data_IF_477104235155
#
_entry.id   IF_477104235155
#
_cell.length_a   1.000
_cell.length_b   1.000
_cell.length_c   1.000
_cell.angle_alpha   90.00
_cell.angle_beta   90.00
_cell.angle_gamma   90.00
#
_symmetry.space_group_name_H-M   'P 1'
#
loop_
_entity.id
_entity.type
_entity.pdbx_description
1 polymer ?
#
# COMPACT_ATOMS: atom_id res chain seq x y z
N UNK A 1 7.29 -12.35 -24.94
CA UNK A 1 7.31 -11.40 -26.37
C UNK A 1 7.22 -11.66 -27.49
N UNK A 2 7.49 -13.25 -27.81
CA UNK A 2 6.84 -14.43 -29.31
C UNK A 2 5.48 -13.89 -29.25
N UNK A 3 4.62 -14.18 -27.53
CA UNK A 3 3.40 -14.74 -28.36
C UNK A 3 2.58 -13.31 -28.68
N UNK A 4 3.02 -12.02 -28.13
CA UNK A 4 2.44 -11.14 -28.04
C UNK A 4 2.90 -10.49 -29.72
N UNK A 5 4.41 -10.90 -30.05
CA UNK A 5 4.38 -10.84 -31.72
C UNK A 5 3.57 -11.69 -32.66
N UNK A 6 3.01 -12.80 -31.84
CA UNK A 6 2.37 -13.15 -33.35
C UNK A 6 0.72 -12.75 -32.92
N UNK A 7 0.72 -12.63 -31.82
CA UNK A 7 -1.04 -12.16 -31.89
C UNK A 7 -1.20 -10.64 -32.56
N UNK A 8 -0.10 -9.48 -32.67
CA UNK A 8 -0.02 -8.85 -33.70
C UNK A 8 0.04 -8.81 -35.08
N UNK A 9 0.58 -10.08 -35.35
CA UNK A 9 -0.06 -10.45 -37.12
C UNK A 9 -1.11 -10.37 -37.07
N UNK A 10 -2.41 -10.97 -36.40
CA UNK A 10 -3.34 -11.66 -37.06
C UNK A 10 -4.44 -9.62 -36.50
N UNK A 11 -3.82 -9.07 -35.23
CA UNK A 11 -4.79 -7.68 -35.09
C UNK A 11 -6.38 -8.36 -34.55
N UNK A 12 -6.43 -9.04 -33.75
CA UNK A 12 -7.57 -9.31 -33.86
C UNK A 12 -8.15 -8.37 -32.95
N UNK A 13 -10.05 -8.38 -32.68
CA UNK A 13 -11.03 -7.38 -32.27
C UNK A 13 -10.97 -7.53 -30.66
N UNK A 14 -10.38 -8.80 -30.36
CA UNK A 14 -10.34 -9.20 -28.49
C UNK A 14 -9.42 -9.74 -28.14
N UNK A 15 -8.40 -9.17 -27.35
CA UNK A 15 -6.84 -9.79 -26.98
C UNK A 15 -7.51 -9.96 -25.15
N UNK A 16 -6.72 -11.66 -25.18
CA UNK A 16 -6.96 -11.44 -23.67
C UNK A 16 -4.79 -11.75 -22.99
N UNK A 17 -5.09 -10.63 -22.10
CA UNK A 17 -3.09 -10.89 -21.62
C UNK A 17 -3.05 -11.05 -19.98
N UNK A 18 -2.73 -12.27 -20.20
CA UNK A 18 -2.73 -12.71 -18.44
C UNK A 18 -1.05 -12.17 -18.10
N UNK A 19 -0.60 -10.79 -17.10
CA UNK A 19 0.76 -10.61 -16.27
C UNK A 19 1.43 -10.53 -17.56
N UNK A 20 1.32 -9.64 -18.32
CA UNK A 20 2.45 -9.73 -19.95
C UNK A 20 3.75 -9.07 -19.53
N UNK A 21 3.54 -8.21 -18.54
CA UNK A 21 5.05 -7.57 -18.11
C UNK A 21 5.88 -8.37 -16.92
N UNK A 22 5.38 -9.48 -16.27
CA UNK A 22 5.85 -10.04 -14.92
C UNK A 22 7.36 -10.44 -16.02
N UNK A 23 8.39 -10.49 -15.09
CA UNK A 23 9.60 -10.68 -14.98
C UNK A 23 10.17 -9.74 -15.80
N UNK A 24 9.50 -9.03 -16.56
CA UNK A 24 10.37 -7.55 -16.96
C UNK A 24 10.73 -6.52 -16.75
N UNK A 25 11.92 -6.31 -16.74
CA UNK A 25 12.73 -4.70 -15.98
C UNK A 25 12.10 -3.77 -16.50
N UNK A 26 12.15 -2.36 -16.02
CA UNK A 26 10.91 -1.31 -16.01
C UNK A 26 10.95 -0.79 -17.48
N UNK A 27 11.84 -0.80 -17.83
CA UNK A 27 12.54 -0.33 -19.60
C UNK A 27 11.44 -0.85 -20.37
N UNK A 28 11.57 -2.43 -20.35
CA UNK A 28 11.24 -3.15 -21.18
C UNK A 28 9.97 -3.45 -21.00
N UNK A 29 9.33 -2.92 -19.68
CA UNK A 29 8.01 -3.04 -19.06
C UNK A 29 7.37 -1.53 -19.76
N UNK A 30 7.81 -0.16 -19.58
CA UNK A 30 7.14 0.80 -20.34
C UNK A 30 7.26 0.42 -21.75
N UNK A 31 8.14 0.02 -22.71
CA UNK A 31 8.19 -0.16 -23.91
C UNK A 31 7.04 -0.92 -24.60
N UNK A 32 6.80 -2.45 -23.68
CA UNK A 32 5.51 -3.12 -23.94
C UNK A 32 3.95 -2.32 -23.12
N UNK A 33 4.10 -1.30 -22.63
CA UNK A 33 2.72 -0.58 -22.54
C UNK A 33 2.72 0.32 -23.70
N UNK A 34 3.80 0.78 -24.38
CA UNK A 34 3.59 1.88 -25.07
C UNK A 34 2.84 1.48 -26.98
N UNK A 35 3.38 -0.45 -26.80
CA UNK A 35 2.78 -0.92 -27.65
C UNK A 35 1.17 -1.53 -27.49
N UNK A 36 0.93 -2.10 -26.38
CA UNK A 36 -0.65 -2.15 -25.58
C UNK A 36 -1.45 -1.09 -26.15
N UNK A 37 -1.06 0.19 -25.68
CA UNK A 37 -1.70 1.18 -26.44
C UNK A 37 -1.69 1.88 -27.90
N UNK A 38 -0.82 1.57 -28.50
CA UNK A 38 -0.63 1.50 -30.03
C UNK A 38 -1.91 0.54 -30.53
N UNK A 39 -2.30 -1.04 -30.08
CA UNK A 39 -3.32 -1.80 -30.30
C UNK A 39 -4.37 -1.62 -29.88
N UNK A 40 -4.74 -1.28 -28.47
CA UNK A 40 -6.20 -0.62 -28.34
C UNK A 40 -6.60 0.62 -28.96
N UNK A 41 -5.45 1.73 -29.18
CA UNK A 41 -6.00 3.04 -30.14
C UNK A 41 -6.23 2.33 -31.78
N UNK A 42 -5.87 1.60 -31.91
CA UNK A 42 -5.76 0.56 -33.19
C UNK A 42 -7.57 -0.15 -33.28
N UNK A 43 -8.22 0.00 -32.42
CA UNK A 43 -9.27 -0.49 -32.32
C UNK A 43 -9.42 -1.87 -31.22
N UNK A 44 -8.26 -2.41 -30.80
CA UNK A 44 -8.20 -3.65 -30.02
C UNK A 44 -9.31 -3.95 -28.74
N UNK A 45 -9.78 -4.61 -28.35
CA UNK A 45 -10.49 -4.65 -26.82
C UNK A 45 -9.48 -5.41 -26.67
N UNK A 46 -9.04 -4.63 -25.17
CA UNK A 46 -7.79 -5.38 -24.51
C UNK A 46 -8.39 -5.97 -22.99
N UNK A 47 -8.45 -7.15 -22.74
CA UNK A 47 -9.03 -7.70 -21.61
C UNK A 47 -7.55 -8.40 -20.68
N UNK A 48 -6.55 -7.42 -19.92
CA UNK A 48 -5.30 -7.71 -19.39
C UNK A 48 -5.63 -7.55 -17.51
N UNK A 49 -5.01 -9.17 -17.15
CA UNK A 49 -4.86 -9.14 -15.93
C UNK A 49 -3.46 -8.78 -15.21
N UNK A 50 -3.44 -7.89 -14.41
CA UNK A 50 -2.23 -7.80 -13.55
C UNK A 50 -2.05 -7.89 -12.06
N UNK A 51 -0.89 -8.04 -11.47
CA UNK A 51 -0.89 -7.60 -10.13
C UNK A 51 -0.36 -6.57 -9.65
N UNK A 52 0.36 -5.60 -11.21
CA UNK A 52 1.32 -4.34 -10.77
C UNK A 52 0.08 -3.20 -11.16
N UNK A 53 -0.37 -2.90 -9.87
CA UNK A 53 -1.76 -1.81 -10.18
C UNK A 53 -0.93 -0.43 -10.70
N UNK A 54 0.50 -0.05 -11.11
CA UNK A 54 1.07 0.61 -12.09
C UNK A 54 0.39 0.76 -13.35
N UNK A 55 0.62 -0.80 -13.63
CA UNK A 55 0.49 -0.99 -15.10
C UNK A 55 -1.17 -0.90 -14.99
N UNK A 56 -2.03 -1.25 -14.22
CA UNK A 56 -3.79 -1.09 -14.49
C UNK A 56 -3.92 0.60 -14.37
N UNK A 57 -3.33 1.35 -13.78
CA UNK A 57 -3.65 2.90 -13.44
C UNK A 57 -3.06 3.58 -15.02
N UNK A 58 -1.82 2.67 -16.29
CA UNK A 58 -1.60 3.37 -17.28
C UNK A 58 -2.12 2.73 -18.47
N UNK A 59 -2.67 1.49 -18.26
CA UNK A 59 -3.21 0.80 -19.30
C UNK A 59 -4.81 0.87 -19.63
N UNK A 60 -5.35 1.22 -18.19
CA UNK A 60 -6.89 0.51 -18.13
C UNK A 60 -7.92 1.78 -18.57
N UNK A 61 -8.94 1.58 -19.17
CA UNK A 61 -10.14 2.30 -19.20
C UNK A 61 -11.11 1.97 -18.17
N UNK A 62 -11.06 0.95 -17.79
CA UNK A 62 -12.10 0.59 -16.33
C UNK A 62 -11.31 -0.45 -16.31
N UNK A 63 -10.99 -0.61 -14.42
CA UNK A 63 -10.75 -1.86 -13.71
C UNK A 63 -11.28 -2.03 -12.66
N UNK A 64 -11.20 -3.81 -12.54
CA UNK A 64 -12.30 -4.42 -11.67
C UNK A 64 -11.38 -5.09 -10.47
N UNK A 65 -10.83 -4.80 -9.57
CA UNK A 65 -10.32 -5.09 -8.27
C UNK A 65 -10.79 -6.67 -7.59
N UNK A 66 -10.55 -7.91 -7.93
CA UNK A 66 -10.59 -8.65 -7.11
C UNK A 66 -10.04 -9.50 -6.50
N UNK A 67 -10.83 -9.36 -5.58
CA UNK A 67 -10.48 -10.06 -3.69
C UNK A 67 -11.02 -11.66 -3.53
N UNK A 68 -10.18 -12.55 -3.10
CA UNK A 68 -10.62 -13.74 -2.81
C UNK A 68 -12.06 -13.98 -3.55
N UNK A 69 -11.88 -14.19 -5.25
CA UNK A 69 -13.01 -14.78 -5.83
C UNK A 69 -13.91 -13.61 -6.04
N UNK A 70 -14.37 -12.43 -5.73
CA UNK A 70 -15.16 -11.46 -5.68
C UNK A 70 -14.42 -10.22 -6.27
N UNK A 71 -15.31 -9.22 -7.00
CA UNK A 71 -15.18 -7.95 -7.42
C UNK A 71 -15.18 -6.79 -5.69
N UNK A 72 -14.64 -6.61 -5.37
CA UNK A 72 -14.35 -5.67 -4.32
C UNK A 72 -14.73 -4.21 -4.23
N UNK A 73 -13.77 -3.92 -5.83
CA UNK A 73 -14.22 -2.48 -6.40
C UNK A 73 -14.39 -2.70 -8.28
N UNK A 74 -14.69 -1.83 -8.47
CA UNK A 74 -14.97 -1.45 -10.30
C UNK A 74 -15.13 -0.05 -10.66
N UNK A 75 -14.40 0.88 -11.59
CA UNK A 75 -14.25 1.86 -12.19
C UNK A 75 -13.03 2.19 -12.72
N UNK A 76 -13.06 3.65 -13.21
CA UNK A 76 -11.76 4.77 -14.25
C UNK A 76 -10.46 4.56 -13.03
N UNK A 77 -9.60 4.77 -13.16
CA UNK A 77 -7.83 4.87 -12.01
C UNK A 77 -8.62 6.10 -11.15
N UNK A 78 -9.03 7.14 -11.88
CA UNK A 78 -9.67 8.07 -11.16
C UNK A 78 -10.67 8.10 -10.19
N UNK A 79 -11.41 7.47 -10.86
CA UNK A 79 -13.16 7.10 -9.88
C UNK A 79 -12.29 6.23 -8.30
N UNK A 80 -11.51 5.26 -8.44
CA UNK A 80 -11.04 4.90 -7.54
C UNK A 80 -10.06 5.32 -6.82
N UNK A 81 -9.13 5.83 -6.95
CA UNK A 81 -7.92 7.13 -6.18
C UNK A 81 -9.26 8.09 -5.79
N UNK A 82 -10.29 8.48 -6.14
CA UNK A 82 -11.08 9.48 -5.78
C UNK A 82 -11.57 8.96 -4.37
N UNK A 83 -11.75 7.85 -4.03
CA UNK A 83 -12.72 6.87 -2.87
C UNK A 83 -11.60 6.97 -2.03
N UNK A 84 -10.05 7.11 -1.68
CA UNK A 84 -9.15 7.23 -0.77
C UNK A 84 -9.05 8.05 -0.08
N UNK A 85 -9.86 9.16 -0.45
CA UNK A 85 -9.67 10.59 0.30
C UNK A 85 -8.77 11.62 -0.50
N UNK A 86 -8.84 11.35 -1.99
CA UNK A 86 -8.66 12.47 -2.94
C UNK A 86 -6.85 13.18 -2.05
N UNK A 87 -6.60 13.77 -2.92
CA UNK A 87 -5.50 14.09 -3.21
C UNK A 87 -5.14 15.41 -1.43
N UNK A 88 -3.68 15.02 -0.71
CA UNK A 88 -3.13 15.28 0.36
C UNK A 88 -1.91 16.26 0.26
N UNK A 89 -1.96 16.96 1.15
CA UNK A 89 -0.81 17.83 1.46
C UNK A 89 0.20 17.00 2.49
N UNK A 90 1.48 17.08 2.11
CA UNK A 90 2.46 15.95 2.79
C UNK A 90 3.68 17.52 3.36
N UNK A 91 3.98 17.49 4.33
CA UNK A 91 4.96 18.31 4.85
C UNK A 91 5.71 17.84 6.04
N UNK A 92 7.25 17.89 5.80
CA UNK A 92 8.02 17.78 6.61
C UNK A 92 8.74 18.85 7.30
N UNK A 93 8.62 19.08 8.54
CA UNK A 93 9.23 20.03 9.34
C UNK A 93 10.48 20.00 9.48
N UNK A 94 11.26 21.07 10.17
CA UNK A 94 13.11 20.68 10.16
C UNK A 94 12.86 20.44 11.32
N UNK A 95 12.61 21.36 12.44
CA UNK A 95 11.87 21.00 14.00
C UNK A 95 11.00 20.09 14.68
N UNK A 96 11.19 19.39 15.47
CA UNK A 96 10.17 18.47 16.38
C UNK A 96 8.82 19.27 16.73
N UNK A 97 9.76 20.57 17.32
CA UNK A 97 9.07 21.54 18.58
C UNK A 97 7.86 22.35 17.88
N UNK A 98 8.11 22.23 15.95
CA UNK A 98 6.96 23.13 15.33
C UNK A 98 5.95 21.85 14.81
N UNK A 99 5.88 20.69 15.36
CA UNK A 99 4.82 19.62 14.23
C UNK A 99 3.52 20.44 15.51
N UNK A 100 3.18 20.94 16.00
CA UNK A 100 1.80 21.08 16.93
C UNK A 100 1.29 22.26 16.04
N UNK A 101 2.56 22.94 15.91
CA UNK A 101 1.74 24.25 15.18
C UNK A 101 1.73 24.24 13.84
N UNK A 102 2.62 23.51 13.18
CA UNK A 102 2.18 22.77 11.74
C UNK A 102 0.71 22.35 11.40
N UNK A 103 0.73 21.38 12.44
CA UNK A 103 -0.14 20.71 12.67
C UNK A 103 -1.59 21.02 12.51
N UNK A 104 -1.60 22.76 13.28
CA UNK A 104 -2.47 23.31 13.18
C UNK A 104 -3.35 25.02 11.96
N UNK A 105 -1.49 24.76 11.43
CA UNK A 105 -2.03 25.15 10.18
C UNK A 105 -2.64 24.61 8.79
N UNK A 106 -1.71 23.65 9.02
CA UNK A 106 -2.63 22.42 8.22
C UNK A 106 -3.98 21.86 7.92
N UNK A 107 -4.21 21.76 9.35
CA UNK A 107 -5.48 21.50 9.67
C UNK A 107 -6.42 22.88 9.14
N UNK A 108 -5.83 23.78 8.82
CA UNK A 108 -6.90 25.04 8.25
C UNK A 108 -7.15 25.44 6.82
N UNK A 109 -6.72 24.36 6.52
CA UNK A 109 -6.76 24.14 4.82
C UNK A 109 -6.69 22.69 4.18
N UNK A 110 -7.14 21.53 5.66
CA UNK A 110 -7.32 20.50 5.35
C UNK A 110 -8.82 20.52 5.13
N UNK A 111 -9.31 18.82 4.95
CA UNK A 111 -10.88 18.54 4.96
C UNK A 111 -10.91 17.45 5.81
N UNK A 112 -10.05 17.17 5.88
CA UNK A 112 -9.99 16.00 7.67
C UNK A 112 -9.03 16.44 8.60
N UNK A 113 -8.96 15.49 9.47
CA UNK A 113 -7.71 15.17 10.34
C UNK A 113 -6.64 15.12 9.79
N UNK A 114 -5.43 15.86 10.19
CA UNK A 114 -4.15 16.18 10.06
C UNK A 114 -3.36 14.54 10.66
N UNK A 115 -3.04 13.80 9.89
CA UNK A 115 -2.03 12.18 10.40
C UNK A 115 -0.72 13.17 10.74
N UNK A 116 0.22 12.92 11.49
CA UNK A 116 1.46 13.24 12.35
C UNK A 116 2.29 12.06 12.33
N UNK A 117 3.34 11.83 12.03
CA UNK A 117 4.39 10.67 12.07
C UNK A 117 5.42 11.23 12.66
N UNK A 118 5.71 11.22 14.17
CA UNK A 118 6.72 12.23 14.98
C UNK A 118 8.23 11.70 14.29
N UNK A 119 8.39 10.42 14.21
CA UNK A 119 9.44 10.13 13.75
C UNK A 119 10.19 10.24 12.33
N UNK A 120 9.47 10.77 11.49
CA UNK A 120 9.56 11.59 10.41
C UNK A 120 9.31 13.15 10.10
N UNK A 121 8.86 13.05 11.41
CA UNK A 121 8.62 14.94 11.63
C UNK A 121 7.33 15.17 10.31
N UNK A 122 7.01 14.25 9.72
CA UNK A 122 5.99 14.34 8.35
C UNK A 122 4.63 14.27 8.93
N UNK A 123 3.68 15.87 8.63
CA UNK A 123 2.03 15.36 8.87
C UNK A 123 1.29 15.98 7.30
N UNK A 124 0.42 14.90 7.46
CA UNK A 124 -0.26 14.61 5.86
C UNK A 124 -1.61 15.21 6.66
N UNK A 125 -2.04 15.84 5.70
CA UNK A 125 -3.79 16.21 5.11
C UNK A 125 -4.46 16.13 4.10
N UNK A 126 -5.66 15.46 4.22
CA UNK A 126 -5.90 15.56 3.17
C UNK A 126 -7.16 17.32 2.98
N UNK A 127 -6.28 17.22 1.33
CA UNK A 127 -7.00 18.84 0.67
C UNK A 127 -7.68 18.68 -0.19
N UNK A 128 -8.49 19.60 -0.88
CA UNK A 128 -8.63 19.86 -2.45
C UNK A 128 -8.54 21.41 -2.53
N UNK A 129 -8.04 21.35 -3.93
CA UNK A 129 -7.36 22.81 -4.21
C UNK A 129 -6.37 22.52 -5.33
N UNK A 130 -5.46 21.71 -5.37
CA UNK A 130 -4.43 21.30 -6.20
C UNK A 130 -3.08 22.14 -5.62
N UNK A 131 -2.55 22.84 -6.81
CA UNK A 131 -1.26 23.38 -7.07
C UNK A 131 -1.11 24.72 -5.67
N UNK A 132 -2.40 25.68 -6.06
CA UNK A 132 -2.69 26.78 -5.39
C UNK A 132 -2.27 26.54 -4.00
N UNK A 133 -3.18 25.42 -3.71
CA UNK A 133 -3.29 25.45 -1.94
C UNK A 133 -1.61 25.16 -1.23
N UNK A 134 -1.37 24.29 -2.03
CA UNK A 134 0.49 24.88 -1.79
C UNK A 134 1.06 25.51 -1.20
N UNK A 135 1.18 26.39 -2.42
CA UNK A 135 1.39 27.73 -2.17
C UNK A 135 1.03 28.78 -1.00
N UNK A 136 -0.37 28.62 -0.71
CA UNK A 136 -0.59 29.22 0.72
C UNK A 136 -0.33 28.74 1.45
N UNK A 137 0.07 27.25 1.70
CA UNK A 137 0.19 26.66 2.90
C UNK A 137 1.80 27.52 3.05
N UNK A 138 2.32 26.95 2.38
CA UNK A 138 3.86 27.30 2.18
C UNK A 138 4.18 29.20 2.75
N UNK A 139 3.37 29.48 2.35
CA UNK A 139 3.28 30.88 3.00
C UNK A 139 3.01 30.86 4.69
N UNK A 140 1.93 30.59 4.97
CA UNK A 140 1.08 30.30 6.40
C UNK A 140 2.37 29.83 7.12
N UNK A 141 3.11 28.59 6.89
CA UNK A 141 4.34 27.95 7.64
C UNK A 141 5.31 28.90 8.10
N UNK A 142 5.65 30.20 6.84
CA UNK A 142 6.70 30.84 6.46
C UNK A 142 6.70 31.81 7.48
N UNK A 143 5.46 32.46 7.25
CA UNK A 143 4.27 33.62 8.30
C UNK A 143 4.64 33.17 9.82
N UNK A 144 4.61 31.98 10.40
CA UNK A 144 4.83 31.67 11.52
C UNK A 144 6.23 31.02 12.24
N UNK A 145 7.20 31.36 11.00
CA UNK A 145 8.55 31.22 10.97
C UNK A 145 8.68 29.43 11.42
N UNK A 146 8.00 28.52 10.93
CA UNK A 146 8.11 27.31 10.15
C UNK A 146 8.86 26.75 9.26
N UNK A 147 10.22 26.20 9.59
CA UNK A 147 10.92 25.96 8.31
C UNK A 147 10.60 24.49 8.16
N UNK A 148 10.98 24.30 6.47
CA UNK A 148 10.33 23.09 6.63
C UNK A 148 11.36 22.33 5.74
N UNK A 149 11.46 20.83 6.01
CA UNK A 149 12.73 20.13 4.87
C UNK A 149 12.34 20.04 3.72
N UNK A 150 10.78 19.26 3.46
CA UNK A 150 10.07 18.80 2.16
C UNK A 150 8.44 19.32 2.47
N UNK A 151 7.92 19.70 0.97
CA UNK A 151 6.23 19.72 1.06
C UNK A 151 6.25 19.43 -0.14
N UNK A 152 5.09 18.82 -0.34
CA UNK A 152 4.26 17.87 -1.51
C UNK A 152 2.98 17.96 -1.46
N UNK A 153 2.23 18.01 -2.84
CA UNK A 153 1.14 17.21 -3.00
C UNK A 153 1.22 15.90 -3.64
N UNK A 154 0.67 14.95 -2.79
CA UNK A 154 0.05 13.76 -3.35
C UNK A 154 -0.96 13.69 -3.88
N UNK A 155 -1.21 12.53 -4.67
CA UNK A 155 -2.25 11.96 -5.20
C UNK A 155 -2.06 11.35 -4.77
N UNK A 156 -3.07 10.01 -4.28
CA UNK A 156 -3.48 8.77 -4.08
C UNK A 156 -3.11 7.69 -5.27
N UNK A 157 -2.19 6.94 -4.92
CA UNK A 157 -2.81 5.43 -6.04
C UNK A 157 -3.32 4.31 -5.84
N UNK A 158 -3.62 3.78 -6.81
CA UNK A 158 -3.87 2.53 -6.58
C UNK A 158 -3.48 1.85 -5.83
N UNK A 159 -2.40 1.39 -5.60
CA UNK A 159 -2.09 0.78 -4.30
C UNK A 159 -2.67 1.55 -3.03
N UNK A 160 -2.86 2.78 -2.66
CA UNK A 160 -3.60 3.65 -1.40
C UNK A 160 -4.85 2.81 -1.31
N UNK A 161 -5.87 2.39 -2.36
CA UNK A 161 -6.91 2.11 -2.92
C UNK A 161 -7.04 0.70 -2.77
N UNK A 162 -5.99 0.07 -2.89
CA UNK A 162 -5.99 -1.06 -2.53
C UNK A 162 -6.09 -2.03 -1.38
N UNK A 163 -4.83 -1.14 -0.91
CA UNK A 163 -4.78 -1.57 0.41
C UNK A 163 -5.76 -0.92 1.68
N UNK A 164 -6.27 0.45 1.28
CA UNK A 164 -7.68 0.95 1.49
C UNK A 164 -8.85 0.21 1.77
N UNK A 165 -9.10 -0.83 0.79
CA UNK A 165 -10.22 -1.96 0.38
C UNK A 165 -9.77 -3.30 1.18
N UNK A 166 -8.73 -3.81 1.27
CA UNK A 166 -8.69 -5.13 1.56
C UNK A 166 -8.07 -5.15 3.54
N UNK A 167 -7.77 -3.35 3.95
CA UNK A 167 -7.78 -3.16 5.22
C UNK A 167 -9.03 -3.18 5.73
N UNK A 168 -9.77 -2.71 5.39
CA UNK A 168 -11.29 -2.28 5.75
C UNK A 168 -12.06 -4.05 6.32
N UNK A 169 -12.17 -4.64 4.83
CA UNK A 169 -12.58 -6.11 5.21
C UNK A 169 -11.64 -7.08 6.24
N UNK A 170 -10.77 -6.87 6.56
CA UNK A 170 -9.61 -7.33 7.22
C UNK A 170 -10.36 -6.98 8.61
N UNK A 171 -10.52 -6.26 9.09
CA UNK A 171 -10.97 -5.29 10.00
C UNK A 171 -12.42 -5.83 10.93
N UNK A 172 -13.54 -6.03 9.77
CA UNK A 172 -14.62 -6.14 9.71
C UNK A 172 -14.78 -7.67 10.18
N UNK A 173 -13.86 -8.85 9.00
CA UNK A 173 -14.22 -9.94 9.64
C UNK A 173 -13.25 -10.66 10.97
N UNK A 174 -12.27 -9.68 11.42
CA UNK A 174 -11.93 -10.04 12.81
C UNK A 174 -12.81 -9.75 13.97
N UNK A 175 -13.55 -8.65 14.09
CA UNK A 175 -14.71 -8.10 14.63
C UNK A 175 -15.76 -8.89 14.84
N UNK A 176 -16.32 -9.53 13.60
CA UNK A 176 -16.86 -10.71 13.56
C UNK A 176 -17.11 -12.00 14.05
N UNK A 177 -15.62 -12.19 13.96
CA UNK A 177 -14.94 -13.45 14.59
C UNK A 177 -14.68 -13.25 16.70
N UNK A 178 -14.83 -12.18 16.90
CA UNK A 178 -14.19 -11.84 18.07
C UNK A 178 -16.12 -11.75 19.28
N UNK A 179 -16.95 -11.44 18.28
CA UNK A 179 -18.05 -11.51 19.05
C UNK A 179 -18.57 -13.04 19.46
N UNK A 180 -18.06 -14.12 18.53
CA UNK A 180 -18.48 -15.79 18.74
C UNK A 180 -17.78 -16.44 19.80
N UNK A 181 -16.98 -15.72 20.58
CA UNK A 181 -15.82 -16.71 21.37
C UNK A 181 -16.61 -16.69 22.78
N UNK A 182 -17.26 -15.67 23.01
CA UNK A 182 -17.78 -15.98 24.69
C UNK A 182 -18.84 -16.33 24.76
N UNK A 183 -19.30 -17.82 24.93
CA UNK A 183 -20.35 -18.61 25.50
C UNK A 183 -20.01 -19.89 25.41
N UNK A 184 -18.92 -20.64 26.48
CA UNK A 184 -19.08 -22.34 26.35
C UNK A 184 -18.22 -22.24 27.50
N UNK A 185 -19.14 -21.74 28.72
CA UNK A 185 -18.04 -22.17 30.07
C UNK A 185 -17.80 -23.62 29.97
N UNK A 186 -16.21 -23.59 30.55
CA UNK A 186 -15.74 -25.15 31.06
C UNK A 186 -14.79 -24.88 32.20
N UNK A 187 -15.63 -25.79 33.57
CA UNK A 187 -15.06 -25.82 34.61
C UNK A 187 -13.56 -26.10 34.80
N UNK A 188 -12.85 -25.32 35.61
CA UNK A 188 -11.69 -26.22 35.93
C UNK A 188 -11.73 -27.77 36.67
N UNK A 189 -10.73 -28.57 36.12
CA UNK A 189 -10.43 -30.05 37.03
C UNK A 189 -9.00 -29.55 37.23
N UNK A 190 -9.06 -29.89 38.36
CA UNK A 190 -7.96 -30.16 39.63
C UNK A 190 -6.39 -30.77 39.00
N UNK A 191 -5.47 -30.12 39.59
CA UNK A 191 -4.34 -31.53 39.48
C UNK A 191 -4.63 -32.64 40.38
N UNK A 192 -3.38 -33.11 39.77
CA UNK A 192 -2.46 -34.20 41.04
C UNK A 192 -1.08 -34.07 41.07
N UNK A 193 -0.48 -33.08 42.48
CA UNK A 193 0.64 -33.21 42.56
C UNK A 193 1.72 -34.62 42.21
N UNK A 194 3.05 -34.15 41.77
CA UNK A 194 3.92 -35.25 42.75
C UNK A 194 5.40 -34.62 42.42
N UNK A 195 5.98 -34.52 43.64
CA UNK A 195 6.93 -33.90 43.77
C UNK A 195 8.36 -35.03 43.45
N UNK A 196 9.57 -34.85 44.08
CA UNK A 196 10.49 -34.72 43.35
C UNK A 196 12.10 -36.25 43.87
N UNK A 197 12.64 -36.74 42.91
CA UNK A 197 13.75 -36.77 43.18
C UNK A 197 15.09 -37.78 42.74
N UNK A 198 16.33 -37.47 42.56
CA UNK A 198 17.26 -38.44 42.24
C UNK A 198 17.05 -38.67 40.74
N UNK A 199 18.47 -38.82 39.99
CA UNK A 199 20.04 -39.03 40.74
C UNK A 199 21.09 -38.19 39.62
N UNK A 200 21.98 -37.48 40.40
CA UNK A 200 23.24 -38.29 40.23
C UNK A 200 23.96 -38.52 39.28
N UNK A 201 24.94 -37.75 38.53
CA UNK A 201 26.41 -38.31 38.12
C UNK A 201 26.23 -39.03 36.80
N UNK A 202 27.49 -38.80 35.96
CA UNK A 202 28.97 -38.49 36.40
C UNK A 202 29.61 -37.90 34.87
N UNK A 203 30.55 -37.13 35.14
CA UNK A 203 32.19 -36.77 34.35
C UNK A 203 32.29 -37.54 32.93
N UNK A 204 32.87 -36.12 32.48
CA UNK A 204 34.39 -35.65 32.44
C UNK A 204 35.04 -36.55 31.31
N UNK A 205 35.79 -35.48 31.15
CA UNK A 205 37.07 -35.26 29.82
C UNK A 205 36.49 -35.52 28.56
N UNK A 206 37.71 -34.96 27.54
CA UNK A 206 38.93 -34.22 27.33
C UNK A 206 38.73 -33.77 26.05
N UNK A 207 39.70 -31.90 25.93
CA UNK A 207 40.64 -31.66 25.34
C UNK A 207 40.97 -32.04 24.07
N UNK A 208 41.22 -30.72 23.67
CA UNK A 208 42.68 -30.50 23.03
C UNK A 208 42.54 -30.83 21.18
N UNK A 209 42.53 -30.45 20.14
CA UNK A 209 43.93 -30.09 19.49
C UNK A 209 43.92 -29.41 18.34
N UNK A 210 44.54 -28.49 18.04
CA UNK A 210 45.19 -27.70 17.12
C UNK A 210 44.53 -28.22 15.43
N UNK A 211 44.63 -26.27 14.47
CA UNK A 211 45.58 -25.85 14.32
C UNK A 211 45.76 -26.36 12.81
N UNK A 212 45.85 -25.08 11.82
CA UNK A 212 46.84 -25.01 10.35
C UNK A 212 46.56 -26.09 9.43
N UNK A 213 46.11 -25.51 8.57
CA UNK A 213 46.56 -25.04 6.94
C UNK A 213 45.67 -24.12 6.52
#
# INVERSE_FOLDING_TARGET
>A
RLDLAAALVVSPPVMFMDEPTTGLDPRNRQQLWEVIKQLVSGGTTLLLTTQYLEEADHLAHDICVVDHGRVIARGTADQLKAQTGGERVEVVVHEREHIATASEVLRGFGKGETTVEEHTRKLTVPVTGGAKLLAEVIRELDSRGIEIDDIGLRRPTLDDVFLSLTGHVAEVKDEENGVAGEARGRKPKKDPVKDPAKNETAQTETAQTEATK
#
